data_IF_912995706521
#
_entry.id   IF_912995706521
#
_cell.length_a   1.000
_cell.length_b   1.000
_cell.length_c   1.000
_cell.angle_alpha   90.00
_cell.angle_beta   90.00
_cell.angle_gamma   90.00
#
_symmetry.space_group_name_H-M   'P 1'
#
loop_
_entity.id
_entity.type
_entity.pdbx_description
1 polymer ?
#
# COMPACT_ATOMS: atom_id res chain seq x y z
N UNK A 1 33.07 -28.06 13.01
CA UNK A 1 33.27 -28.44 12.14
C UNK A 1 33.41 -26.75 11.17
N UNK A 2 32.71 -25.80 11.59
CA UNK A 2 32.57 -24.57 10.74
C UNK A 2 33.80 -23.68 11.70
N UNK A 3 33.70 -23.77 12.81
CA UNK A 3 34.97 -23.06 13.55
C UNK A 3 36.19 -23.62 13.32
N UNK A 4 36.71 -24.30 12.69
CA UNK A 4 38.03 -24.80 13.08
C UNK A 4 38.52 -24.32 11.56
N UNK A 5 37.94 -23.93 10.64
CA UNK A 5 38.49 -23.33 9.47
C UNK A 5 39.00 -21.72 9.71
N UNK A 6 38.43 -21.25 10.44
CA UNK A 6 38.56 -19.74 10.88
C UNK A 6 39.72 -19.34 11.37
N UNK A 7 40.49 -20.22 12.29
CA UNK A 7 41.00 -19.99 13.09
C UNK A 7 42.81 -20.25 12.04
N UNK A 8 42.50 -20.89 11.23
CA UNK A 8 43.68 -21.23 10.57
C UNK A 8 44.03 -20.22 9.20
N UNK A 9 43.04 -19.65 8.72
CA UNK A 9 42.92 -18.48 7.63
C UNK A 9 43.76 -17.24 8.49
N UNK A 10 43.43 -17.32 9.77
CA UNK A 10 44.15 -15.91 10.43
C UNK A 10 45.40 -15.86 10.85
N UNK A 11 45.99 -17.00 10.72
CA UNK A 11 47.24 -17.25 11.02
C UNK A 11 48.29 -17.06 10.02
N UNK A 12 48.04 -17.69 8.81
CA UNK A 12 48.61 -17.69 7.85
C UNK A 12 48.71 -15.81 6.98
N UNK A 13 47.54 -15.14 7.14
CA UNK A 13 47.41 -13.74 7.05
C UNK A 13 48.52 -12.51 7.53
N UNK A 14 48.76 -13.46 8.76
CA UNK A 14 49.16 -11.77 9.93
C UNK A 14 50.41 -12.01 9.67
N UNK A 15 51.61 -12.78 8.98
CA UNK A 15 52.77 -12.50 8.09
C UNK A 15 53.11 -11.96 6.97
N UNK A 16 52.27 -11.83 6.28
CA UNK A 16 52.45 -11.04 4.69
C UNK A 16 51.92 -9.51 5.18
N UNK A 17 50.99 -9.06 6.06
CA UNK A 17 50.59 -7.75 6.27
C UNK A 17 51.66 -6.98 6.65
N UNK A 18 52.44 -7.04 7.47
CA UNK A 18 53.05 -6.13 8.68
C UNK A 18 53.96 -5.21 7.23
N UNK A 19 54.46 -5.36 5.87
CA UNK A 19 54.73 -4.55 5.32
C UNK A 19 54.62 -3.87 4.79
N UNK A 20 52.87 -3.93 4.21
CA UNK A 20 52.23 -3.03 2.90
C UNK A 20 51.32 -2.51 3.72
N UNK A 21 50.96 -2.36 5.17
CA UNK A 21 50.36 -1.88 6.28
C UNK A 21 50.43 -0.61 6.63
N UNK A 22 51.20 0.55 6.50
CA UNK A 22 51.37 1.85 6.97
C UNK A 22 50.40 2.32 5.45
N UNK A 23 50.21 2.33 4.03
CA UNK A 23 49.48 2.89 3.07
C UNK A 23 47.74 2.59 3.47
N UNK A 24 47.86 1.48 4.06
CA UNK A 24 46.61 0.98 4.32
C UNK A 24 46.02 1.45 5.64
N UNK A 25 46.93 1.92 6.36
CA UNK A 25 46.77 2.61 7.88
C UNK A 25 45.91 3.92 7.67
N UNK A 26 46.43 4.32 6.97
CA UNK A 26 46.36 5.92 6.11
C UNK A 26 44.98 5.72 5.55
N UNK A 27 44.85 5.09 4.76
CA UNK A 27 43.43 4.48 3.98
C UNK A 27 42.27 4.55 4.51
N UNK A 28 42.53 3.34 5.50
CA UNK A 28 41.81 3.59 6.56
C UNK A 28 41.31 4.53 7.55
N UNK A 29 42.09 4.81 7.60
CA UNK A 29 41.79 6.40 8.96
C UNK A 29 40.68 7.56 7.96
N UNK A 30 41.41 7.24 6.97
CA UNK A 30 41.33 8.52 5.99
C UNK A 30 39.85 8.06 5.61
N UNK A 31 39.05 6.82 4.60
CA UNK A 31 38.02 6.34 4.75
C UNK A 31 37.02 6.74 5.97
N UNK A 32 37.77 5.84 7.80
CA UNK A 32 37.07 6.57 8.56
C UNK A 32 36.28 7.95 9.33
N UNK A 33 37.47 8.96 8.86
CA UNK A 33 37.36 10.42 8.70
C UNK A 33 36.26 10.86 8.06
N UNK A 34 35.96 10.47 6.41
CA UNK A 34 35.55 10.59 5.72
C UNK A 34 34.07 10.83 6.40
N UNK A 35 33.77 8.81 6.87
CA UNK A 35 32.62 8.45 7.03
C UNK A 35 32.31 9.13 8.31
N UNK A 36 33.34 9.62 9.01
CA UNK A 36 32.33 10.50 10.25
C UNK A 36 32.08 11.67 9.79
N UNK A 37 32.87 12.30 8.91
CA UNK A 37 31.98 13.87 8.52
C UNK A 37 31.03 13.55 7.60
N UNK A 38 30.71 12.45 6.81
CA UNK A 38 29.37 12.12 6.46
C UNK A 38 28.15 12.39 7.19
N UNK A 39 28.64 11.49 8.65
CA UNK A 39 27.36 10.97 9.31
C UNK A 39 27.00 12.40 10.09
N UNK A 40 28.05 13.61 10.37
CA UNK A 40 27.61 14.46 11.08
C UNK A 40 26.62 15.23 9.96
N UNK A 41 26.76 15.54 8.92
CA UNK A 41 25.92 16.02 8.01
C UNK A 41 24.48 15.31 7.80
N UNK A 42 24.15 14.01 7.40
CA UNK A 42 23.52 12.84 7.70
C UNK A 42 22.21 13.52 8.90
N UNK A 43 23.41 13.44 10.00
CA UNK A 43 22.41 13.61 11.09
C UNK A 43 21.98 15.13 11.33
N UNK A 44 22.20 15.97 10.59
CA UNK A 44 21.86 17.24 10.82
C UNK A 44 20.41 17.13 10.24
N UNK A 45 20.43 16.92 9.06
CA UNK A 45 19.31 16.92 8.32
C UNK A 45 18.43 15.80 8.71
N UNK A 46 18.17 14.77 9.15
CA UNK A 46 17.57 13.80 9.47
C UNK A 46 16.63 14.46 9.80
N UNK A 47 16.58 15.66 11.63
CA UNK A 47 15.69 16.07 11.87
C UNK A 47 14.71 16.85 10.61
N UNK A 48 15.01 17.59 9.75
CA UNK A 48 14.51 18.47 8.80
C UNK A 48 13.66 17.70 8.35
N UNK A 49 14.15 16.20 7.41
CA UNK A 49 13.57 15.16 6.52
C UNK A 49 11.93 14.92 7.61
N UNK A 50 12.41 14.56 8.54
CA UNK A 50 11.33 14.40 9.41
C UNK A 50 10.26 14.81 9.66
N UNK A 51 10.93 16.22 9.89
CA UNK A 51 9.23 16.83 10.04
C UNK A 51 8.70 17.32 8.86
N UNK A 52 9.17 17.53 7.39
CA UNK A 52 8.70 17.15 6.48
C UNK A 52 7.96 16.47 6.63
N UNK A 53 8.12 15.51 6.34
CA UNK A 53 7.59 13.94 6.07
C UNK A 53 6.19 14.37 7.29
N UNK A 54 6.66 14.27 8.28
CA UNK A 54 5.61 14.27 9.41
C UNK A 54 4.84 14.90 9.04
N UNK A 55 4.93 16.48 8.73
CA UNK A 55 4.02 17.77 8.26
C UNK A 55 2.96 17.65 7.09
N UNK A 56 3.87 16.72 5.90
CA UNK A 56 3.38 16.63 4.52
C UNK A 56 2.33 15.31 5.09
N UNK A 57 2.30 14.35 5.64
CA UNK A 57 1.04 13.52 5.68
C UNK A 57 -0.21 14.21 7.19
N UNK A 58 0.50 14.99 7.87
CA UNK A 58 -0.54 15.92 8.89
C UNK A 58 -1.48 16.23 7.31
N UNK A 59 -0.82 17.24 6.56
CA UNK A 59 -1.89 17.70 5.44
C UNK A 59 -2.40 16.84 4.97
N UNK A 60 -1.95 15.77 4.54
CA UNK A 60 -2.97 14.48 3.61
C UNK A 60 -3.95 14.19 4.56
N UNK A 61 -3.60 14.07 5.79
CA UNK A 61 -4.77 13.34 6.65
C UNK A 61 -5.90 14.57 7.15
N UNK A 62 -5.74 16.01 7.47
CA UNK A 62 -6.75 17.17 7.84
C UNK A 62 -6.93 17.66 6.59
N UNK A 63 -6.33 17.46 5.06
CA UNK A 63 -7.12 17.93 4.04
C UNK A 63 -7.99 16.80 3.81
N UNK A 64 -7.93 15.23 4.09
CA UNK A 64 -9.00 14.06 3.91
C UNK A 64 -10.36 14.53 5.25
N UNK A 65 -10.16 15.26 6.33
CA UNK A 65 -11.21 15.63 6.99
C UNK A 65 -12.29 16.77 6.03
N UNK A 66 -11.08 17.64 5.84
CA UNK A 66 -11.63 19.09 5.79
C UNK A 66 -12.70 19.02 4.54
N UNK A 67 -12.17 18.52 3.34
CA UNK A 67 -12.94 18.02 1.71
C UNK A 67 -13.68 16.42 2.08
N UNK A 68 -14.10 16.22 3.10
CA UNK A 68 -15.15 15.57 3.77
C UNK A 68 -17.06 15.53 3.89
N UNK A 69 -17.57 14.89 3.10
CA UNK A 69 -18.98 14.71 3.00
C UNK A 69 -19.54 14.56 4.35
N UNK A 70 -20.30 15.48 5.09
CA UNK A 70 -20.98 14.97 6.19
C UNK A 70 -22.02 14.01 6.49
N UNK A 71 -23.15 13.70 5.07
CA UNK A 71 -23.45 12.37 4.95
C UNK A 71 -22.66 11.43 5.16
N UNK A 72 -21.19 11.32 5.19
CA UNK A 72 -20.28 10.02 4.87
C UNK A 72 -19.21 10.00 6.20
N UNK A 73 -19.89 10.04 7.46
CA UNK A 73 -19.82 10.52 8.82
C UNK A 73 -18.67 9.29 9.16
N UNK A 74 -19.30 8.14 8.99
CA UNK A 74 -18.59 6.78 9.55
C UNK A 74 -17.57 6.60 8.12
N UNK A 75 -17.85 6.52 7.26
CA UNK A 75 -16.39 6.46 6.19
C UNK A 75 -15.26 7.28 6.63
N UNK A 76 -16.08 8.83 6.58
CA UNK A 76 -14.70 9.82 6.82
C UNK A 76 -13.27 9.57 8.28
N UNK A 77 -14.59 8.72 9.27
CA UNK A 77 -14.37 8.24 10.56
C UNK A 77 -13.02 7.27 10.48
N UNK A 78 -13.64 6.65 9.68
CA UNK A 78 -12.57 4.96 9.32
C UNK A 78 -11.42 5.07 8.41
N UNK A 79 -11.84 5.99 7.63
CA UNK A 79 -10.38 6.44 6.75
C UNK A 79 -9.51 7.11 7.56
N UNK A 80 -9.68 8.20 8.48
CA UNK A 80 -9.20 9.29 8.99
C UNK A 80 -8.49 8.31 10.02
N UNK A 81 -9.14 7.25 10.57
CA UNK A 81 -8.51 6.64 11.85
C UNK A 81 -7.43 5.62 11.20
N UNK A 82 -7.54 4.99 9.72
CA UNK A 82 -6.88 4.24 9.01
C UNK A 82 -5.47 5.01 8.94
N UNK A 83 -5.59 6.29 8.50
CA UNK A 83 -4.77 6.89 7.84
C UNK A 83 -3.58 7.80 9.47
N UNK A 84 -4.08 8.02 10.21
CA UNK A 84 -3.74 8.34 11.53
C UNK A 84 -2.95 6.85 11.87
N UNK A 85 -3.24 5.82 12.08
CA UNK A 85 -2.79 5.05 12.32
C UNK A 85 -1.77 4.26 11.44
N UNK A 86 -1.43 4.65 10.22
CA UNK A 86 -0.28 4.44 9.28
C UNK A 86 0.72 5.93 9.84
N UNK A 87 0.14 6.65 9.50
CA UNK A 87 1.18 8.34 10.11
C UNK A 87 1.37 8.08 11.75
N UNK A 88 1.51 7.24 12.57
CA UNK A 88 1.75 7.48 14.54
C UNK A 88 2.72 6.38 13.61
N UNK A 89 2.17 5.37 13.19
CA UNK A 89 3.75 4.52 13.07
C UNK A 89 4.53 4.45 12.33
N UNK A 90 4.57 4.92 11.12
CA UNK A 90 5.56 6.00 10.29
C UNK A 90 6.18 6.45 11.58
N UNK A 91 5.60 7.37 11.76
CA UNK A 91 7.15 8.14 13.13
C UNK A 91 7.15 7.57 14.34
N UNK A 92 6.76 6.28 14.52
CA UNK A 92 7.57 5.40 15.55
C UNK A 92 8.34 4.65 14.71
N UNK A 93 8.25 4.54 13.69
CA UNK A 93 9.86 3.98 13.03
C UNK A 93 10.78 4.94 12.64
N UNK A 94 10.19 6.17 12.37
CA UNK A 94 11.43 6.98 12.34
C UNK A 94 12.12 7.47 13.84
N UNK A 95 11.28 7.49 14.34
CA UNK A 95 11.95 7.63 15.96
C UNK A 95 12.88 6.63 16.46
N UNK A 96 12.55 5.38 16.07
CA UNK A 96 13.38 3.71 16.26
C UNK A 96 14.58 4.24 15.53
N UNK A 97 14.64 4.60 13.97
CA UNK A 97 15.50 4.20 13.15
C UNK A 97 16.28 5.53 13.49
N UNK A 98 16.29 7.03 14.03
CA UNK A 98 17.14 7.64 14.67
C UNK A 98 17.97 7.12 15.45
N UNK A 99 17.51 6.45 16.48
CA UNK A 99 18.24 5.38 17.46
C UNK A 99 19.55 5.11 16.49
N UNK A 100 19.19 4.29 15.53
CA UNK A 100 20.27 3.46 14.65
C UNK A 100 20.82 4.24 14.15
N UNK A 101 22.47 4.91 14.07
CA UNK A 101 23.12 5.98 13.30
C UNK A 101 23.32 5.34 12.03
N UNK A 102 23.60 3.87 12.09
CA UNK A 102 23.78 3.06 11.08
C UNK A 102 23.11 2.82 9.78
N UNK A 103 21.60 3.20 10.27
CA UNK A 103 20.55 2.99 9.00
C UNK A 103 20.74 4.72 8.18
N UNK A 104 21.40 5.43 8.66
CA UNK A 104 20.89 7.13 8.36
C UNK A 104 20.81 6.97 6.87
N UNK A 105 22.30 7.08 6.42
CA UNK A 105 22.39 7.16 5.09
C UNK A 105 21.80 6.58 3.76
N UNK A 106 21.28 5.15 4.18
CA UNK A 106 20.43 4.37 3.77
C UNK A 106 18.99 4.61 3.52
N UNK A 107 19.05 5.20 4.53
CA UNK A 107 17.58 5.88 5.14
C UNK A 107 16.83 6.57 4.80
N UNK A 108 17.78 8.24 4.85
CA UNK A 108 17.53 9.02 3.81
C UNK A 108 17.28 9.21 2.36
N UNK A 109 17.71 8.19 1.70
CA UNK A 109 18.34 7.79 -0.10
C UNK A 109 16.52 7.18 0.06
N UNK A 110 16.09 6.15 0.75
CA UNK A 110 14.64 5.63 0.55
C UNK A 110 13.95 6.22 0.60
N UNK A 111 13.90 7.26 1.48
CA UNK A 111 12.52 8.13 1.81
C UNK A 111 12.69 9.06 0.93
N UNK A 112 13.37 9.79 0.45
CA UNK A 112 13.85 11.02 -0.54
C UNK A 112 13.50 10.33 -1.84
N UNK A 113 13.90 9.44 -2.61
CA UNK A 113 13.31 8.33 -3.35
C UNK A 113 11.45 8.14 -3.22
N UNK A 114 11.19 7.69 -2.27
CA UNK A 114 9.62 6.95 -2.01
C UNK A 114 9.08 8.08 -1.65
N UNK A 115 8.97 9.00 -0.96
CA UNK A 115 8.22 9.67 -0.61
C UNK A 115 8.69 11.46 -0.99
N UNK A 116 9.27 11.98 -1.04
CA UNK A 116 9.61 13.69 -1.16
C UNK A 116 9.74 13.56 -2.80
N UNK A 117 10.17 12.72 -3.32
CA UNK A 117 10.01 13.42 -5.18
C UNK A 117 8.75 12.92 -5.65
N UNK A 118 7.95 11.70 -5.16
CA UNK A 118 6.70 11.66 -5.32
C UNK A 118 5.71 12.48 -4.96
N UNK A 119 5.98 13.15 -3.97
CA UNK A 119 5.14 14.44 -3.50
C UNK A 119 4.98 15.94 -4.33
N UNK A 120 6.46 15.49 -4.20
CA UNK A 120 7.33 16.78 -5.08
C UNK A 120 6.46 16.73 -6.34
N UNK A 121 6.71 15.81 -7.32
CA UNK A 121 6.44 15.14 -8.57
C UNK A 121 4.62 15.42 -8.86
N UNK A 122 3.90 15.23 -7.75
CA UNK A 122 2.62 15.45 -7.80
C UNK A 122 2.17 16.63 -7.99
N UNK A 123 2.85 17.72 -6.66
CA UNK A 123 2.82 18.98 -6.44
C UNK A 123 2.72 19.98 -7.99
N UNK A 124 4.04 19.59 -8.64
CA UNK A 124 4.74 20.50 -10.06
C UNK A 124 3.09 20.28 -11.26
N UNK A 125 3.19 18.84 -11.32
CA UNK A 125 2.02 18.08 -11.89
C UNK A 125 0.81 18.88 -12.12
N UNK A 126 -0.03 19.22 -10.57
CA UNK A 126 -1.05 19.45 -10.19
C UNK A 126 -0.24 21.59 -10.65
N UNK A 127 0.28 21.99 -10.50
CA UNK A 127 0.76 22.94 -11.16
C UNK A 127 0.80 23.43 -11.95
N UNK A 128 1.87 22.70 -12.78
CA UNK A 128 1.64 22.46 -14.55
C UNK A 128 0.57 22.77 -14.90
N UNK A 129 -0.19 21.66 -14.80
CA UNK A 129 -1.65 21.17 -15.05
C UNK A 129 -2.70 22.55 -15.11
N UNK A 130 -2.46 23.08 -13.81
CA UNK A 130 -3.54 24.22 -13.38
C UNK A 130 -3.20 25.70 -14.50
N UNK A 131 -1.51 25.39 -14.51
CA UNK A 131 -1.48 26.72 -15.48
C UNK A 131 -1.88 26.36 -16.99
N UNK A 132 -1.73 25.30 -17.39
CA UNK A 132 -2.23 25.25 -18.40
C UNK A 132 -3.81 25.18 -19.07
N UNK A 133 -4.62 25.01 -17.93
CA UNK A 133 -6.09 24.51 -17.64
C UNK A 133 -6.56 26.33 -18.01
N UNK A 134 -5.96 27.16 -17.27
CA UNK A 134 -5.99 28.74 -17.09
C UNK A 134 -5.83 29.25 -18.63
N UNK A 135 -4.86 28.65 -19.37
CA UNK A 135 -4.27 29.44 -20.02
C UNK A 135 -5.33 28.92 -21.21
N UNK A 136 -5.34 27.55 -20.99
CA UNK A 136 -6.38 27.29 -22.60
C UNK A 136 -7.92 27.41 -22.25
N UNK A 137 -8.71 27.86 -21.23
CA UNK A 137 -9.68 28.51 -20.39
C UNK A 137 -9.79 30.04 -21.25
N UNK A 138 -8.31 31.04 -20.89
CA UNK A 138 -8.33 32.07 -21.83
C UNK A 138 -8.07 32.28 -23.26
N UNK A 139 -7.87 31.20 -23.65
CA UNK A 139 -8.05 30.64 -25.07
C UNK A 139 -9.35 30.73 -26.01
N UNK A 140 -9.95 31.20 -24.60
CA UNK A 140 -11.62 30.87 -25.25
C UNK A 140 -12.07 28.87 -25.57
N UNK A 141 -11.34 28.20 -25.03
CA UNK A 141 -11.88 27.16 -25.60
C UNK A 141 -12.22 26.34 -24.09
N UNK A 142 -13.51 25.29 -24.10
CA UNK A 142 -13.87 24.72 -22.93
C UNK A 142 -13.75 23.65 -22.89
N UNK A 143 -13.36 22.97 -21.38
CA UNK A 143 -12.64 21.68 -21.81
C UNK A 143 -13.70 20.73 -21.20
N UNK A 144 -14.77 21.41 -20.31
CA UNK A 144 -16.23 21.04 -20.75
C UNK A 144 -16.98 19.85 -21.33
N UNK A 145 -16.43 20.44 -23.08
CA UNK A 145 -16.86 19.98 -23.56
C UNK A 145 -16.71 18.42 -24.17
N UNK A 146 -15.38 18.36 -23.34
CA UNK A 146 -14.71 16.32 -23.94
C UNK A 146 -15.07 16.07 -22.23
N UNK A 147 -15.32 16.22 -21.48
CA UNK A 147 -16.67 15.48 -20.49
C UNK A 147 -17.99 15.55 -20.73
N UNK A 148 -18.54 16.50 -21.57
CA UNK A 148 -19.75 16.01 -21.57
C UNK A 148 -20.07 14.60 -23.21
N UNK A 149 -19.00 14.98 -23.71
CA UNK A 149 -18.72 14.22 -24.87
C UNK A 149 -18.98 12.45 -24.55
N UNK A 150 -17.71 12.45 -23.24
CA UNK A 150 -17.52 11.23 -22.43
C UNK A 150 -18.56 10.59 -21.96
N UNK A 151 -19.40 11.76 -20.79
CA UNK A 151 -20.57 11.29 -20.65
C UNK A 151 -21.83 11.06 -20.92
N UNK A 152 -22.08 11.61 -22.50
CA UNK A 152 -23.08 11.34 -23.23
C UNK A 152 -22.91 9.77 -23.46
N UNK A 153 -21.18 9.44 -23.71
CA UNK A 153 -20.87 7.43 -24.70
C UNK A 153 -21.30 6.96 -23.49
N UNK A 154 -21.59 7.47 -22.07
CA UNK A 154 -21.66 6.75 -20.71
C UNK A 154 -23.31 6.40 -20.69
N UNK A 155 -24.14 7.15 -21.45
CA UNK A 155 -25.25 7.22 -20.85
C UNK A 155 -26.25 6.01 -21.89
N UNK A 156 -25.46 5.06 -23.07
CA UNK A 156 -25.92 3.95 -23.42
C UNK A 156 -25.50 2.64 -22.47
N UNK A 157 -24.38 2.77 -21.94
CA UNK A 157 -24.07 1.88 -20.84
C UNK A 157 -24.71 1.03 -19.95
N UNK A 158 -25.36 -0.18 -20.10
CA UNK A 158 -25.51 -1.16 -19.26
C UNK A 158 -25.10 -1.24 -17.62
N UNK A 159 -25.75 -1.15 -16.72
CA UNK A 159 -25.55 -0.96 -15.14
C UNK A 159 -24.25 -1.98 -15.03
N UNK A 160 -24.17 -3.52 -15.73
CA UNK A 160 -23.36 -4.36 -15.36
C UNK A 160 -22.25 -3.87 -16.32
N UNK A 161 -22.22 -3.28 -17.29
CA UNK A 161 -21.13 -2.73 -17.86
C UNK A 161 -20.31 -1.52 -17.31
N UNK A 162 -21.16 -0.35 -16.73
CA UNK A 162 -20.71 0.69 -15.71
C UNK A 162 -20.01 0.01 -14.60
N UNK A 163 -20.57 -0.65 -13.86
CA UNK A 163 -19.99 -1.26 -13.14
C UNK A 163 -19.05 -2.33 -13.14
N UNK A 164 -18.89 -3.03 -14.39
CA UNK A 164 -17.33 -3.89 -15.06
C UNK A 164 -16.04 -2.93 -15.16
N UNK A 165 -16.68 -1.81 -16.12
CA UNK A 165 -15.30 -0.59 -15.98
C UNK A 165 -14.82 0.00 -14.62
N UNK A 166 -15.84 0.14 -13.37
CA UNK A 166 -15.41 0.63 -12.64
C UNK A 166 -14.34 0.07 -12.07
N UNK A 167 -14.45 -0.95 -11.64
CA UNK A 167 -14.27 -2.13 -11.26
C UNK A 167 -12.89 -2.68 -11.64
N UNK A 168 -12.96 -2.87 -12.58
CA UNK A 168 -11.82 -3.21 -13.99
C UNK A 168 -10.15 -2.53 -13.55
N UNK A 169 -9.90 -1.50 -12.45
CA UNK A 169 -8.64 -0.61 -12.40
C UNK A 169 -8.51 -1.35 -11.20
N UNK A 170 -9.39 -2.20 -10.12
CA UNK A 170 -8.87 -2.80 -9.19
C UNK A 170 -8.50 -4.16 -9.62
N UNK A 171 -8.73 -4.63 -10.52
CA UNK A 171 -8.08 -5.88 -11.12
C UNK A 171 -7.02 -5.95 -11.89
N UNK A 172 -6.86 -4.38 -12.03
CA UNK A 172 -5.35 -4.21 -13.24
C UNK A 172 -4.82 -4.05 -12.20
N UNK A 173 -4.84 -3.28 -11.09
CA UNK A 173 -3.59 -2.83 -9.86
C UNK A 173 -3.37 -4.61 -9.48
N UNK A 174 -4.15 -5.50 -9.23
CA UNK A 174 -4.35 -6.64 -8.57
C UNK A 174 -3.14 -7.64 -9.97
N UNK A 175 -4.08 -7.70 -10.56
CA UNK A 175 -2.75 -8.64 -11.69
C UNK A 175 -1.43 -7.94 -11.88
N UNK A 176 -1.38 -6.46 -12.30
CA UNK A 176 -0.21 -5.54 -12.30
C UNK A 176 0.87 -5.71 -11.25
N UNK A 177 0.93 -5.57 -10.15
CA UNK A 177 1.24 -5.68 -8.96
C UNK A 177 1.42 -7.62 -8.76
N UNK A 178 0.92 -8.52 -9.01
CA UNK A 178 1.17 -9.74 -9.03
C UNK A 178 2.28 -9.95 -10.10
N UNK A 179 2.65 -9.68 -11.45
CA UNK A 179 3.03 -9.15 -12.55
C UNK A 179 4.60 -8.58 -11.88
N UNK A 180 4.70 -7.65 -11.39
CA UNK A 180 6.11 -7.16 -10.63
C UNK A 180 6.55 -8.19 -10.00
N UNK A 181 5.74 -8.17 -8.39
CA UNK A 181 5.85 -9.51 -7.58
C UNK A 181 6.66 -10.58 -8.43
N UNK A 182 5.95 -11.27 -9.88
CA UNK A 182 6.93 -12.79 -10.18
C UNK A 182 8.10 -12.47 -10.79
N UNK A 183 7.80 -10.99 -11.86
CA UNK A 183 8.92 -10.64 -12.43
C UNK A 183 10.42 -10.60 -11.74
N UNK A 184 9.85 -9.79 -10.49
CA UNK A 184 10.66 -9.27 -9.34
C UNK A 184 11.55 -10.84 -8.99
N UNK A 185 10.52 -11.67 -8.50
CA UNK A 185 11.03 -12.98 -8.27
C UNK A 185 11.86 -13.80 -9.06
N UNK A 186 12.04 -13.82 -10.01
CA UNK A 186 12.75 -14.43 -11.08
C UNK A 186 14.11 -13.59 -11.07
N UNK A 187 14.23 -12.27 -11.16
CA UNK A 187 14.89 -11.47 -11.50
C UNK A 187 15.89 -11.73 -9.51
N UNK A 188 15.43 -12.02 -8.68
CA UNK A 188 16.53 -11.42 -7.48
C UNK A 188 16.85 -13.30 -7.28
N UNK A 189 15.96 -14.47 -7.88
CA UNK A 189 16.56 -15.52 -8.22
C UNK A 189 17.54 -15.72 -9.09
N UNK A 190 17.57 -15.08 -9.97
CA UNK A 190 18.71 -15.08 -11.17
C UNK A 190 20.06 -14.64 -10.15
N UNK A 191 19.60 -13.07 -9.88
CA UNK A 191 20.91 -12.57 -9.14
C UNK A 191 21.56 -13.20 -8.40
N UNK A 192 20.99 -13.44 -7.47
CA UNK A 192 21.45 -14.20 -6.05
C UNK A 192 21.56 -15.40 -6.14
N UNK A 193 20.93 -16.84 -6.57
CA UNK A 193 20.33 -17.59 -6.62
C UNK A 193 19.84 -18.08 -5.13
N UNK A 194 18.81 -17.20 -4.50
CA UNK A 194 18.10 -17.77 -3.75
C UNK A 194 16.30 -16.41 -4.06
N UNK A 195 15.28 -17.10 -3.15
CA UNK A 195 14.49 -15.90 -3.02
C UNK A 195 14.44 -15.87 -1.92
N UNK A 196 15.20 -15.22 -0.39
CA UNK A 196 15.60 -15.13 0.44
C UNK A 196 15.04 -13.35 0.45
N UNK A 197 14.17 -12.77 1.27
CA UNK A 197 14.18 -11.59 1.58
C UNK A 197 13.08 -11.11 0.61
N UNK A 198 12.24 -11.71 -0.51
CA UNK A 198 11.33 -11.25 -1.35
C UNK A 198 9.81 -11.69 -0.59
N UNK A 199 10.21 -13.59 -0.20
CA UNK A 199 8.88 -13.77 1.02
C UNK A 199 9.36 -13.92 2.29
N UNK A 200 8.72 -13.00 3.54
CA UNK A 200 9.31 -12.79 4.56
C UNK A 200 9.37 -14.18 5.41
N UNK A 201 10.71 -14.75 5.83
CA UNK A 201 10.86 -15.37 6.84
C UNK A 201 10.20 -15.51 7.94
N UNK A 202 9.38 -13.85 8.46
CA UNK A 202 8.92 -14.40 9.53
C UNK A 202 7.27 -13.58 9.16
N UNK A 203 6.29 -13.60 9.72
CA UNK A 203 5.01 -13.46 8.41
C UNK A 203 4.29 -12.90 9.75
N UNK A 204 4.35 -13.10 11.27
CA UNK A 204 4.07 -12.41 12.50
C UNK A 204 4.48 -10.88 12.83
N UNK A 205 3.52 -9.87 11.85
CA UNK A 205 3.84 -8.71 12.19
C UNK A 205 3.76 -8.13 13.44
N UNK A 206 2.82 -8.48 14.36
CA UNK A 206 2.93 -7.98 15.76
C UNK A 206 3.77 -9.02 16.46
N UNK A 207 4.26 -9.64 16.55
CA UNK A 207 5.25 -10.32 16.87
C UNK A 207 6.82 -8.96 16.85
N UNK A 208 6.77 -8.82 15.60
CA UNK A 208 7.98 -8.09 15.31
C UNK A 208 7.95 -6.43 15.74
N UNK A 209 6.46 -6.42 16.03
CA UNK A 209 6.00 -5.22 16.56
C UNK A 209 6.62 -4.67 18.15
N UNK A 210 6.26 -6.07 18.59
CA UNK A 210 6.42 -6.46 19.97
C UNK A 210 8.12 -6.26 20.04
N UNK A 211 8.97 -6.79 19.03
CA UNK A 211 10.95 -7.24 18.98
C UNK A 211 10.62 -5.45 19.26
N UNK A 212 10.45 -4.70 18.37
CA UNK A 212 10.74 -3.62 18.22
C UNK A 212 10.97 -2.83 19.58
N UNK A 213 9.54 -2.84 20.45
CA UNK A 213 9.10 -1.99 21.62
C UNK A 213 10.07 -2.29 22.68
N UNK A 214 10.38 -4.08 22.70
CA UNK A 214 10.91 -4.72 23.78
C UNK A 214 12.10 -5.01 23.93
N UNK A 215 12.98 -5.16 22.48
CA UNK A 215 14.38 -5.26 22.70
C UNK A 215 14.90 -3.86 22.06
N UNK A 216 16.11 -3.38 22.90
CA UNK A 216 16.48 -2.41 22.31
C UNK A 216 17.11 -2.70 21.17
N UNK A 217 17.79 -1.56 19.94
CA UNK A 217 18.44 -1.67 18.94
C UNK A 217 18.02 -2.60 18.00
N UNK A 218 16.58 -3.21 18.06
CA UNK A 218 15.90 -4.64 17.06
C UNK A 218 15.38 -4.08 15.92
N UNK A 219 15.91 -2.60 15.49
CA UNK A 219 15.03 -1.72 14.78
C UNK A 219 15.50 -2.65 13.05
N UNK A 220 16.96 -3.19 13.18
CA UNK A 220 17.54 -3.31 11.67
C UNK A 220 17.25 -4.86 11.94
N UNK A 221 16.91 -5.81 12.96
CA UNK A 221 16.50 -7.09 12.55
C UNK A 221 15.03 -7.07 12.02
N UNK A 222 14.47 -6.32 12.42
CA UNK A 222 12.82 -6.08 11.91
C UNK A 222 13.12 -5.50 10.54
N UNK A 223 13.48 -4.92 10.13
CA UNK A 223 13.38 -4.14 8.69
C UNK A 223 13.96 -5.01 7.57
N UNK A 224 15.36 -5.97 8.29
CA UNK A 224 15.38 -6.71 7.28
C UNK A 224 14.62 -7.96 7.07
N UNK A 225 13.84 -8.38 8.10
CA UNK A 225 13.14 -9.60 8.26
C UNK A 225 11.50 -9.45 7.40
N UNK A 226 11.30 -8.18 7.15
CA UNK A 226 10.01 -8.07 6.19
C UNK A 226 10.05 -8.28 4.61
N UNK A 227 11.53 -8.34 4.43
CA UNK A 227 11.70 -8.58 2.96
C UNK A 227 11.20 -7.15 2.38
N UNK A 228 12.02 -7.24 0.69
CA UNK A 228 11.64 -6.18 0.06
C UNK A 228 10.58 -6.11 -0.29
N UNK A 229 9.67 -6.80 -0.70
CA UNK A 229 8.59 -7.01 -1.19
C UNK A 229 7.78 -6.25 -0.31
N UNK A 230 7.35 -6.41 0.97
CA UNK A 230 6.95 -5.50 1.60
C UNK A 230 6.69 -4.07 1.53
N UNK A 231 8.36 -3.64 1.60
CA UNK A 231 8.49 -2.24 1.13
C UNK A 231 7.88 -1.71 -0.19
N UNK A 232 8.00 -2.29 -1.57
CA UNK A 232 7.54 -2.20 -2.91
C UNK A 232 5.85 -1.79 -2.63
N UNK A 233 5.12 -2.66 -1.65
CA UNK A 233 3.88 -2.67 -1.66
C UNK A 233 3.15 -1.27 -0.93
N UNK A 234 3.82 -1.45 0.30
CA UNK A 234 4.00 -0.24 1.14
C UNK A 234 3.97 1.26 0.56
N UNK A 235 4.99 0.99 -0.03
CA UNK A 235 5.51 2.38 -0.87
C UNK A 235 4.49 2.54 -2.24
N UNK A 236 4.18 1.58 -2.89
CA UNK A 236 3.20 1.95 -4.07
C UNK A 236 1.91 2.21 -3.42
N UNK A 237 0.95 1.48 -2.43
CA UNK A 237 -0.22 2.55 -2.08
C UNK A 237 -0.25 3.38 -1.21
N UNK A 238 1.31 3.98 -0.73
CA UNK A 238 1.66 5.22 -0.62
C UNK A 238 1.18 6.25 -1.27
N UNK A 239 2.00 6.23 -2.37
CA UNK A 239 2.02 6.58 -3.68
C UNK A 239 0.67 6.93 -3.83
N UNK A 240 0.09 5.82 -4.21
CA UNK A 240 -1.33 5.45 -4.60
C UNK A 240 -1.88 6.36 -4.13
N UNK A 241 -2.10 6.57 -2.33
CA UNK A 241 -2.76 7.13 -2.13
C UNK A 241 -2.86 9.09 -1.64
N UNK A 242 -1.66 9.03 -2.30
CA UNK A 242 -1.30 10.32 -2.71
C UNK A 242 -1.67 10.52 -3.94
N UNK A 243 -1.77 10.53 -4.90
CA UNK A 243 -2.19 10.71 -5.84
C UNK A 243 -3.69 10.68 -6.28
N UNK A 244 -4.28 9.69 -5.69
CA UNK A 244 -5.87 9.66 -5.39
C UNK A 244 -6.55 10.82 -4.45
N UNK A 245 -5.94 11.16 -3.89
CA UNK A 245 -5.82 11.90 -2.75
C UNK A 245 -5.98 13.56 -3.86
N UNK A 246 -4.81 14.18 -3.99
CA UNK A 246 -4.77 14.96 -4.96
C UNK A 246 -5.28 15.02 -6.46
N UNK A 247 -5.92 13.72 -6.96
CA UNK A 247 -6.94 13.58 -7.78
C UNK A 247 -8.42 14.43 -7.35
N UNK A 248 -9.10 13.67 -5.62
CA UNK A 248 -9.99 14.39 -4.92
C UNK A 248 -10.04 15.57 -4.64
N UNK A 249 -8.48 16.37 -4.27
CA UNK A 249 -8.50 17.23 -3.67
C UNK A 249 -8.76 17.91 -4.81
N UNK A 250 -8.06 17.94 -5.78
CA UNK A 250 -8.81 18.95 -7.36
C UNK A 250 -10.01 18.81 -7.79
N UNK A 251 -10.10 17.80 -7.93
CA UNK A 251 -11.79 17.20 -8.57
C UNK A 251 -12.64 18.18 -7.91
N UNK A 252 -12.25 18.51 -6.42
CA UNK A 252 -13.90 19.21 -5.85
C UNK A 252 -13.25 20.57 -5.56
N UNK A 253 -11.77 21.48 -5.90
CA UNK A 253 -11.21 22.64 -5.89
C UNK A 253 -11.99 22.93 -7.01
N UNK A 254 -12.30 24.25 -7.30
CA UNK A 254 -12.70 25.28 -8.34
C UNK A 254 -11.32 25.92 -8.80
N UNK A 255 -9.99 26.10 -8.50
CA UNK A 255 -9.25 26.73 -8.80
C UNK A 255 -7.98 26.11 -9.39
N UNK A 256 -7.91 24.35 -8.88
CA UNK A 256 -6.87 23.34 -9.08
C UNK A 256 -7.03 22.55 -10.06
N UNK A 257 -6.43 22.35 -11.10
CA UNK A 257 -6.81 21.18 -11.81
C UNK A 257 -5.38 20.14 -11.90
N UNK A 258 -6.25 18.82 -11.96
CA UNK A 258 -5.05 17.64 -12.12
C UNK A 258 -5.14 16.41 -13.42
N UNK A 259 -4.78 16.47 -14.08
CA UNK A 259 -5.13 15.51 -15.86
C UNK A 259 -6.23 14.17 -15.17
N UNK A 260 -5.55 13.73 -13.91
CA UNK A 260 -6.65 12.53 -13.62
C UNK A 260 -8.01 12.78 -13.16
N UNK A 261 -8.16 13.57 -12.55
CA UNK A 261 -9.73 14.22 -12.71
C UNK A 261 -10.83 13.88 -14.11
N UNK A 262 -9.96 13.77 -14.83
CA UNK A 262 -10.75 13.64 -16.27
C UNK A 262 -10.61 12.23 -16.57
N UNK A 263 -10.39 11.26 -15.58
CA UNK A 263 -10.61 9.54 -15.43
C UNK A 263 -11.90 9.45 -14.18
N UNK A 264 -11.97 10.67 -13.45
CA UNK A 264 -12.92 11.02 -11.84
C UNK A 264 -14.37 11.00 -12.82
N UNK A 265 -14.65 11.96 -13.60
CA UNK A 265 -15.86 12.39 -14.27
C UNK A 265 -16.39 11.13 -15.12
N UNK A 266 -15.53 9.90 -15.84
CA UNK A 266 -16.00 9.08 -16.41
C UNK A 266 -15.98 7.61 -15.87
N UNK A 267 -15.71 7.66 -14.66
CA UNK A 267 -16.00 6.53 -13.85
C UNK A 267 -17.00 6.59 -12.33
N UNK A 268 -16.84 7.67 -11.94
CA UNK A 268 -18.05 8.26 -10.63
C UNK A 268 -19.45 7.83 -11.27
N UNK A 269 -20.23 7.11 -10.14
CA UNK A 269 -21.55 7.11 -10.41
C UNK A 269 -21.87 8.62 -9.78
N UNK A 270 -23.14 9.00 -10.42
CA UNK A 270 -23.86 10.04 -9.52
C UNK A 270 -23.43 10.36 -8.12
N UNK A 271 -23.90 9.01 -7.32
CA UNK A 271 -24.18 9.06 -6.27
C UNK A 271 -22.53 9.24 -5.59
N UNK A 272 -21.49 9.09 -6.28
CA UNK A 272 -19.86 8.81 -5.45
C UNK A 272 -19.35 10.59 -5.93
N UNK A 273 -20.29 11.49 -7.51
CA UNK A 273 -20.17 13.02 -7.30
C UNK A 273 -20.05 13.54 -6.60
N UNK A 274 -21.01 13.20 -4.93
CA UNK A 274 -21.25 14.37 -4.30
C UNK A 274 -20.50 14.01 -3.04
N UNK A 275 -20.05 12.43 -2.78
CA UNK A 275 -19.25 12.06 -1.63
C UNK A 275 -17.63 11.75 -2.54
N UNK A 276 -16.88 11.51 -1.20
CA UNK A 276 -15.74 10.84 -2.26
C UNK A 276 -15.48 9.18 -2.89
N UNK A 277 -14.84 9.79 -4.01
CA UNK A 277 -14.81 8.18 -4.85
C UNK A 277 -14.04 7.18 -3.98
N UNK A 278 -15.03 6.09 -4.70
CA UNK A 278 -14.59 4.71 -4.02
C UNK A 278 -13.26 4.08 -3.97
N UNK A 279 -12.75 4.59 -5.28
CA UNK A 279 -11.31 4.51 -5.39
C UNK A 279 -10.24 5.09 -4.04
N UNK A 280 -10.59 6.57 -2.79
CA UNK A 280 -9.89 6.90 -2.20
C UNK A 280 -10.16 6.02 -1.02
N UNK A 281 -11.16 5.32 -1.01
CA UNK A 281 -11.04 4.41 0.08
C UNK A 281 -10.80 3.08 -0.14
N UNK A 282 -10.86 2.40 -1.48
CA UNK A 282 -10.04 1.28 -1.94
C UNK A 282 -8.26 1.73 -1.80
N UNK A 283 -7.75 2.96 -1.95
CA UNK A 283 -6.43 3.15 -1.64
C UNK A 283 -5.80 3.23 -0.20
N UNK A 284 -6.73 3.95 0.69
CA UNK A 284 -6.65 3.88 1.96
C UNK A 284 -6.53 2.47 2.72
N UNK A 285 -7.64 2.03 2.44
CA UNK A 285 -8.05 0.17 2.98
C UNK A 285 -6.83 -0.33 2.38
N UNK A 286 -6.02 -0.24 1.63
CA UNK A 286 -5.30 -0.80 1.14
C UNK A 286 -3.78 -0.92 1.25
N UNK A 287 -3.99 0.53 1.64
CA UNK A 287 -2.10 1.28 2.21
C UNK A 287 -2.34 0.80 3.90
N UNK A 288 -3.49 0.87 4.66
CA UNK A 288 -3.70 0.28 5.86
C UNK A 288 -3.12 -1.56 5.69
N UNK A 289 -3.71 -2.04 4.71
CA UNK A 289 -3.10 -3.40 4.66
C UNK A 289 -2.15 -3.65 4.11
N UNK A 290 -1.35 -2.88 3.62
CA UNK A 290 -0.11 -2.83 2.98
C UNK A 290 1.06 -2.81 4.24
N UNK A 291 0.74 -2.46 5.11
CA UNK A 291 1.46 -1.59 6.17
C UNK A 291 1.45 -2.57 7.46
N UNK A 292 0.49 -4.02 7.73
CA UNK A 292 0.36 -4.48 8.76
C UNK A 292 0.36 -6.23 7.95
N UNK A 293 0.22 -6.43 6.87
CA UNK A 293 0.21 -7.55 6.47
C UNK A 293 1.02 -8.07 5.54
N UNK A 294 1.54 -9.21 6.15
CA UNK A 294 2.69 -9.48 5.25
C UNK A 294 2.33 -10.49 3.57
N UNK A 295 3.56 -9.62 2.37
CA UNK A 295 2.92 -9.58 1.21
C UNK A 295 1.96 -10.37 0.75
N UNK A 296 2.18 -11.94 0.79
CA UNK A 296 0.95 -12.65 0.49
C UNK A 296 -0.40 -12.95 0.96
N UNK A 297 -0.26 -12.44 2.23
CA UNK A 297 -1.80 -11.88 2.96
C UNK A 297 -2.34 -10.85 2.23
N UNK A 298 -1.37 -9.67 1.55
CA UNK A 298 -1.85 -8.54 1.48
C UNK A 298 -2.34 -8.79 0.05
N UNK A 299 -1.45 -9.30 -0.75
CA UNK A 299 -1.96 -10.07 -2.43
C UNK A 299 -3.75 -10.55 -2.10
N UNK A 300 -3.77 -11.21 -1.24
CA UNK A 300 -4.78 -12.07 -0.92
C UNK A 300 -6.10 -11.13 -0.47
N UNK A 301 -5.97 -9.96 -0.17
CA UNK A 301 -6.80 -8.96 0.58
C UNK A 301 -7.14 -7.89 -0.57
N UNK A 302 -6.04 -7.83 -1.46
CA UNK A 302 -6.44 -7.37 -2.70
C UNK A 302 -6.96 -7.57 -3.81
N UNK A 303 -6.60 -9.17 -3.81
CA UNK A 303 -7.73 -10.08 -4.75
C UNK A 303 -8.99 -9.83 -4.15
N UNK A 304 -9.70 -10.40 -3.26
CA UNK A 304 -10.41 -10.50 -2.43
C UNK A 304 -11.34 -8.84 -3.37
N UNK A 305 -11.10 -7.58 -2.61
CA UNK A 305 -11.15 -6.58 -3.16
C UNK A 305 -11.31 -5.85 -4.44
N UNK A 306 -10.78 -6.91 -5.58
CA UNK A 306 -10.36 -6.64 -6.48
C UNK A 306 -11.57 -7.66 -7.40
N UNK A 307 -11.26 -8.84 -7.51
CA UNK A 307 -11.77 -10.17 -8.38
C UNK A 307 -13.48 -10.33 -7.70
N UNK A 308 -13.14 -10.69 -5.84
CA UNK A 308 -14.37 -11.35 -5.29
C UNK A 308 -14.91 -10.37 -5.49
N UNK A 309 -15.01 -8.92 -5.20
CA UNK A 309 -15.51 -7.66 -5.65
C UNK A 309 -16.12 -7.35 -6.61
N UNK A 310 -15.79 -7.68 -7.91
CA UNK A 310 -16.33 -7.60 -9.45
C UNK A 310 -17.17 -8.62 -9.66
N UNK A 311 -16.75 -10.11 -8.58
CA UNK A 311 -17.83 -11.36 -9.19
C UNK A 311 -18.95 -11.46 -8.31
N UNK A 312 -18.68 -10.82 -7.63
CA UNK A 312 -20.09 -10.64 -6.50
C UNK A 312 -21.03 -9.39 -6.81
N UNK A 313 -20.63 -8.45 -7.57
CA UNK A 313 -21.42 -7.41 -8.47
C UNK A 313 -22.20 -7.71 -9.55
N UNK A 314 -21.04 -8.27 -10.43
CA UNK A 314 -21.56 -8.87 -11.34
C UNK A 314 -22.74 -9.80 -11.61
N UNK A 315 -22.02 -10.99 -10.72
CA UNK A 315 -23.56 -12.07 -10.71
C UNK A 315 -24.59 -11.36 -10.18
N UNK A 316 -24.50 -10.81 -8.81
CA UNK A 316 -25.61 -10.01 -8.49
C UNK A 316 -26.45 -9.13 -9.36
N UNK A 317 -25.88 -8.01 -10.09
CA UNK A 317 -26.16 -7.98 -11.55
C UNK A 317 -27.18 -7.87 -12.06
N UNK A 318 -26.56 -9.47 -12.55
CA UNK A 318 -27.22 -9.75 -13.66
C UNK A 318 -27.76 -11.16 -13.50
N UNK A 319 -28.13 -11.93 -12.21
CA UNK A 319 -28.58 -12.92 -11.67
C UNK A 319 -29.22 -13.08 -10.58
N UNK A 320 -28.93 -11.99 -9.76
CA UNK A 320 -29.45 -11.60 -8.42
C UNK A 320 -30.70 -11.75 -8.85
N UNK A 321 -31.12 -12.85 -8.00
CA UNK A 321 -32.80 -12.66 -7.63
C UNK A 321 -33.18 -12.41 -6.02
N UNK A 322 -32.73 -12.82 -4.78
CA UNK A 322 -32.93 -13.21 -3.95
C UNK A 322 -32.17 -11.64 -3.42
N UNK A 323 -32.86 -10.96 -2.91
CA UNK A 323 -31.88 -9.76 -2.23
C UNK A 323 -32.31 -10.26 -0.38
N UNK A 324 -31.02 -9.40 -0.01
CA UNK A 324 -30.50 -9.19 1.20
C UNK A 324 -31.73 -9.00 2.13
N UNK A 325 -32.52 -8.98 2.97
CA UNK A 325 -33.80 -8.71 3.44
C UNK A 325 -33.39 -6.98 4.38
N UNK A 326 -32.39 -6.55 4.65
CA UNK A 326 -31.88 -5.65 5.06
C UNK A 326 -30.96 -4.37 4.40
N UNK A 327 -30.89 -5.38 2.97
CA UNK A 327 -29.92 -4.52 2.32
C UNK A 327 -30.17 -4.91 0.52
N UNK A 328 -31.31 -3.95 0.41
CA UNK A 328 -31.77 -4.37 -1.19
C UNK A 328 -30.73 -4.20 -2.28
N UNK A 329 -29.74 -3.33 -1.89
CA UNK A 329 -28.63 -3.14 -3.22
C UNK A 329 -27.71 -4.23 -3.18
N UNK A 330 -28.03 -5.41 -2.56
CA UNK A 330 -27.32 -6.81 -2.66
C UNK A 330 -27.81 -7.96 -2.40
N UNK A 331 -27.68 -9.26 -2.89
CA UNK A 331 -28.32 -10.46 -3.51
C UNK A 331 -27.48 -11.37 -2.84
N UNK A 332 -27.97 -12.60 -2.80
CA UNK A 332 -27.67 -13.54 -2.02
C UNK A 332 -26.87 -14.54 -3.18
N UNK A 333 -27.30 -14.32 -4.20
CA UNK A 333 -26.61 -15.35 -5.31
C UNK A 333 -25.22 -14.38 -5.79
N UNK A 334 -25.14 -13.02 -5.69
CA UNK A 334 -23.55 -12.44 -5.68
C UNK A 334 -22.81 -12.70 -4.74
N UNK A 335 -23.53 -12.31 -3.16
CA UNK A 335 -23.04 -12.34 -2.15
C UNK A 335 -21.79 -14.03 -2.02
N UNK A 336 -22.75 -15.24 -2.74
CA UNK A 336 -22.28 -16.67 -2.56
C UNK A 336 -20.97 -17.09 -3.73
N UNK A 337 -21.27 -16.27 -4.82
CA UNK A 337 -20.06 -16.01 -6.06
C UNK A 337 -18.98 -15.25 -5.55
N UNK A 338 -19.42 -13.96 -4.46
CA UNK A 338 -18.15 -13.66 -4.00
C UNK A 338 -17.69 -14.24 -2.92
N UNK A 339 -18.04 -15.16 -2.09
CA UNK A 339 -17.70 -16.37 -0.99
C UNK A 339 -17.01 -17.14 -1.71
N UNK A 340 -17.10 -17.84 -2.97
CA UNK A 340 -16.56 -19.02 -3.49
C UNK A 340 -15.19 -18.19 -4.20
N UNK A 341 -15.04 -17.35 -5.13
CA UNK A 341 -14.15 -16.75 -5.65
C UNK A 341 -12.93 -16.49 -4.52
N UNK A 342 -13.24 -15.55 -3.33
CA UNK A 342 -12.74 -15.76 -1.93
C UNK A 342 -11.88 -16.56 -1.69
N UNK A 343 -12.60 -17.77 -1.59
CA UNK A 343 -11.93 -18.92 -1.24
C UNK A 343 -11.27 -19.42 -2.03
N UNK A 344 -10.99 -19.63 -3.67
CA UNK A 344 -10.45 -20.09 -4.79
C UNK A 344 -9.06 -18.92 -4.85
N UNK A 345 -9.46 -17.48 -4.56
CA UNK A 345 -8.07 -16.74 -4.39
C UNK A 345 -7.13 -16.89 -2.91
N UNK A 346 -8.26 -16.89 -2.25
CA UNK A 346 -7.38 -17.14 -0.88
C UNK A 346 -6.47 -18.45 -0.51
N UNK A 347 -7.12 -19.40 -1.59
CA UNK A 347 -6.40 -20.72 -1.37
C UNK A 347 -4.88 -20.50 -1.96
N UNK A 348 -5.04 -20.22 -3.40
CA UNK A 348 -3.96 -19.48 -3.41
C UNK A 348 -3.07 -19.21 -2.83
N UNK A 349 -3.15 -18.29 -2.44
CA UNK A 349 -2.08 -17.11 -1.63
C UNK A 349 -1.46 -17.62 -0.30
N UNK A 350 -2.44 -17.74 0.35
CA UNK A 350 -2.87 -18.42 1.76
C UNK A 350 -3.03 -19.77 2.16
N UNK A 351 -3.29 -20.58 1.78
CA UNK A 351 -3.93 -21.76 1.79
C UNK A 351 -5.12 -22.42 2.18
N UNK A 352 -5.23 -23.18 2.57
CA UNK A 352 -6.68 -23.98 2.67
C UNK A 352 -7.48 -23.05 4.30
N UNK A 353 -6.85 -23.08 5.27
CA UNK A 353 -7.52 -22.64 6.74
C UNK A 353 -7.75 -21.17 6.50
N UNK A 354 -6.66 -20.39 5.90
CA UNK A 354 -6.82 -19.30 5.42
C UNK A 354 -7.76 -18.48 4.73
N UNK A 355 -7.91 -19.37 3.79
CA UNK A 355 -9.36 -19.11 2.67
C UNK A 355 -10.75 -19.04 2.99
N UNK A 356 -10.45 -20.07 3.87
CA UNK A 356 -12.15 -20.41 4.91
C UNK A 356 -12.22 -18.98 5.55
N UNK A 357 -11.20 -18.88 6.38
CA UNK A 357 -10.97 -17.39 7.74
C UNK A 357 -11.61 -16.27 6.24
N UNK A 358 -10.78 -16.18 5.62
CA UNK A 358 -11.04 -14.79 4.59
C UNK A 358 -12.76 -14.96 3.63
N UNK A 359 -12.86 -16.00 3.88
CA UNK A 359 -14.45 -16.19 3.06
C UNK A 359 -14.82 -15.72 3.88
N UNK A 360 -15.49 -16.24 4.96
CA UNK A 360 -16.19 -16.36 6.38
C UNK A 360 -16.04 -14.38 6.26
N UNK A 361 -15.18 -13.53 6.52
CA UNK A 361 -14.38 -11.88 6.57
C UNK A 361 -15.65 -11.58 5.61
N UNK A 362 -14.96 -12.07 4.17
CA UNK A 362 -15.87 -11.43 3.23
C UNK A 362 -17.16 -11.33 2.99
N UNK A 363 -17.87 -12.75 3.28
CA UNK A 363 -18.91 -12.96 3.40
C UNK A 363 -20.05 -12.04 4.74
N UNK A 364 -19.33 -11.88 5.66
CA UNK A 364 -19.79 -10.82 6.72
C UNK A 364 -19.47 -9.58 6.29
N UNK A 365 -18.56 -9.07 6.01
CA UNK A 365 -18.39 -7.80 5.43
C UNK A 365 -19.28 -7.29 4.48
N UNK A 366 -19.10 -8.08 3.70
CA UNK A 366 -19.99 -7.88 2.25
C UNK A 366 -21.42 -8.08 2.66
N UNK A 367 -22.20 -8.64 3.49
CA UNK A 367 -23.70 -8.45 3.67
C UNK A 367 -23.69 -7.10 4.89
N UNK A 368 -23.06 -7.12 5.80
CA UNK A 368 -23.10 -5.64 6.54
C UNK A 368 -22.96 -4.11 6.27
N UNK A 369 -21.96 -4.46 4.75
CA UNK A 369 -21.76 -3.20 4.14
C UNK A 369 -22.88 -2.35 3.67
N UNK A 370 -22.74 -0.87 3.53
CA UNK A 370 -23.96 -0.03 2.92
C UNK A 370 -25.05 0.33 4.22
N UNK A 371 -25.69 -1.34 4.31
CA UNK A 371 -26.68 -1.36 5.48
C UNK A 371 -26.47 -2.69 6.29
N UNK A 372 -26.48 -2.76 7.35
CA UNK A 372 -26.40 -1.82 8.23
C UNK A 372 -25.73 -0.87 8.48
N UNK A 373 -24.08 -0.98 8.32
CA UNK A 373 -23.32 -0.25 8.41
C UNK A 373 -22.64 0.63 7.22
N UNK A 374 -23.08 1.68 7.32
CA UNK A 374 -23.04 2.77 6.02
C UNK A 374 -21.25 2.98 5.95
N UNK A 375 -20.40 2.21 5.79
CA UNK A 375 -19.16 1.98 5.33
C UNK A 375 -19.08 1.45 3.87
N UNK A 376 -18.42 2.43 3.03
CA UNK A 376 -17.47 1.47 1.96
C UNK A 376 -17.28 0.23 1.80
N UNK A 377 -17.58 -0.60 1.45
CA UNK A 377 -16.99 -2.34 1.29
C UNK A 377 -15.02 -2.02 1.05
N UNK A 378 -14.60 -1.02 0.20
CA UNK A 378 -13.08 -0.74 -0.30
C UNK A 378 -12.33 -0.30 0.70
N UNK A 379 -13.22 -0.17 1.66
CA UNK A 379 -12.05 0.74 2.93
C UNK A 379 -12.22 -0.94 3.91
N UNK A 380 -13.91 -0.88 4.21
CA UNK A 380 -14.19 -1.97 5.42
C UNK A 380 -13.25 -3.55 4.94
N UNK A 381 -13.40 -4.15 3.94
CA UNK A 381 -12.86 -5.08 3.46
C UNK A 381 -11.59 -5.29 3.44
N UNK A 382 -10.46 -4.52 3.05
CA UNK A 382 -9.20 -4.55 3.27
C UNK A 382 -8.64 -4.24 4.87
N UNK A 383 -9.28 -3.50 5.45
CA UNK A 383 -9.41 -2.88 7.19
C UNK A 383 -9.51 -4.11 7.87
N UNK A 384 -10.47 -4.98 7.72
CA UNK A 384 -11.12 -5.70 8.50
C UNK A 384 -10.70 -7.28 8.48
N UNK A 385 -10.03 -7.76 6.86
CA UNK A 385 -9.42 -8.63 6.63
C UNK A 385 -8.13 -8.61 7.64
N UNK A 386 -7.10 -7.63 7.24
CA UNK A 386 -6.15 -7.82 7.62
C UNK A 386 -5.91 -7.68 9.78
N UNK A 387 -7.08 -7.04 10.17
CA UNK A 387 -6.92 -7.24 11.42
C UNK A 387 -7.63 -8.38 11.72
N UNK A 388 -8.15 -9.09 11.15
CA UNK A 388 -8.39 -10.40 11.67
C UNK A 388 -7.59 -11.36 11.21
N UNK A 389 -6.50 -11.33 10.21
CA UNK A 389 -5.04 -12.04 9.87
C UNK A 389 -4.45 -12.11 11.38
N UNK A 390 -4.19 -10.43 11.84
CA UNK A 390 -2.93 -10.28 12.74
C UNK A 390 -4.00 -10.66 13.86
N UNK A 391 -5.02 -10.70 14.37
CA UNK A 391 -5.39 -11.35 15.60
C UNK A 391 -5.35 -12.76 15.58
N UNK A 392 -5.69 -13.48 14.55
CA UNK A 392 -5.71 -15.17 14.49
C UNK A 392 -3.88 -15.51 14.36
N UNK A 393 -3.59 -14.75 13.69
CA UNK A 393 -1.93 -15.41 13.73
C UNK A 393 -0.94 -14.98 14.57
N UNK A 394 -1.22 -13.97 15.88
CA UNK A 394 -0.66 -13.65 16.87
C UNK A 394 -1.06 -14.43 17.87
N UNK A 395 -2.36 -14.82 18.43
CA UNK A 395 -3.22 -15.85 19.50
C UNK A 395 -2.99 -17.38 19.21
N UNK A 396 -3.33 -17.41 17.82
CA UNK A 396 -3.41 -18.70 17.53
C UNK A 396 -1.97 -19.65 16.55
N UNK A 397 -0.82 -18.36 16.41
CA UNK A 397 0.47 -19.08 15.73
C UNK A 397 -0.12 -19.26 14.76
N UNK A 398 -1.09 -19.49 14.20
CA UNK A 398 -1.81 -19.84 12.44
C UNK A 398 -0.95 -19.27 11.58
N UNK A 399 0.27 -20.44 11.19
CA UNK A 399 0.84 -19.75 9.65
C UNK A 399 -0.06 -20.09 8.41
N UNK A 400 0.24 -19.24 7.80
CA UNK A 400 0.05 -19.07 6.15
C UNK A 400 1.04 -20.33 5.19
N UNK A 401 0.35 -21.16 4.56
CA UNK A 401 1.14 -21.55 3.32
C UNK A 401 0.54 -21.56 2.20
N UNK A 402 1.76 -20.93 0.88
CA UNK A 402 1.64 -20.27 -0.34
C UNK A 402 1.28 -21.27 -1.40
N UNK A 403 0.64 -21.76 -1.76
CA UNK A 403 0.59 -22.82 -2.87
C UNK A 403 1.10 -22.18 -4.56
N UNK A 404 0.98 -20.99 -4.21
CA UNK A 404 1.50 -20.46 -5.81
C UNK A 404 3.10 -20.47 -5.56
N UNK A 405 3.85 -20.78 -4.40
CA UNK A 405 5.15 -20.92 -4.22
C UNK A 405 5.53 -22.31 -4.98
N UNK A 406 4.63 -23.10 -4.56
CA UNK A 406 4.94 -24.90 -4.79
C UNK A 406 5.17 -24.77 -6.28
N UNK A 407 4.64 -24.25 -6.89
CA UNK A 407 4.56 -24.57 -8.52
C UNK A 407 5.69 -23.25 -9.14
N UNK A 408 6.66 -22.92 -8.60
CA UNK A 408 7.98 -22.42 -8.80
C UNK A 408 9.33 -22.82 -7.81
#
# INVERSE_FOLDING_TARGET
MYYSILNFVDFELNKTFQKKNANNLYELQYKYKINTYNDKIVMEYFHIWFLVIGFSYIVILFSFMHFSDKIDILNNTVGFMALSFVLIHILLFFLLMYQEISLHPLIILVWILALTIPIFFVSILIGISTLLAYGYKKGGKDFSKIGKKLEERNEGWSKAKKDLLRKLNHVLIFLGLLFVWYVGLLIVNYITGSTSGMIPEENNTLLQYFKLISIPFSIIEVLFSLGWFYYLLFFFFYLFSIIILATEFTRKSKYLFFPFTVFTKIYLTNEETQSYGTYLYFAIGHLFAAFICPPMVFLTILGISSISDLVTSQIGIRYGKRYITWNEKKTWEGTISGVLATLLISFLFVGVFWSIIFALAFLFFDIVTNKPLNISDNLLIPIGCSLIFIVIRFYFNLDYFTILLVWF
#
